data_IF_342264040800
#
_entry.id   IF_342264040800
#
_cell.length_a   1.000
_cell.length_b   1.000
_cell.length_c   1.000
_cell.angle_alpha   90.00
_cell.angle_beta   90.00
_cell.angle_gamma   90.00
#
_symmetry.space_group_name_H-M   'P 1'
#
loop_
_entity.id
_entity.type
_entity.pdbx_description
1 polymer ?
#
# COMPACT_ATOMS: atom_id res chain seq x y z
N UNK A 1 -3.48 21.49 13.55
CA UNK A 1 -3.30 21.89 11.84
C UNK A 1 -2.17 21.05 11.63
N UNK A 2 -1.18 20.87 11.95
CA UNK A 2 -0.28 19.95 11.08
C UNK A 2 -0.76 18.26 11.11
N UNK A 3 -0.89 17.74 12.36
CA UNK A 3 -1.37 16.36 12.68
C UNK A 3 -2.65 16.08 11.78
N UNK A 4 -3.21 16.65 11.72
CA UNK A 4 -4.64 16.90 10.96
C UNK A 4 -4.05 16.72 9.25
N UNK A 5 -3.44 17.72 9.04
CA UNK A 5 -3.10 17.63 7.97
C UNK A 5 -2.37 16.77 7.14
N UNK A 6 -1.72 15.84 7.92
CA UNK A 6 -1.07 14.87 7.91
C UNK A 6 -2.15 13.77 7.68
N UNK A 7 -2.62 13.31 8.05
CA UNK A 7 -3.61 12.39 8.66
C UNK A 7 -4.75 12.86 6.99
N UNK A 8 -5.27 13.64 6.65
CA UNK A 8 -6.04 14.16 5.63
C UNK A 8 -5.69 13.81 4.10
N UNK A 9 -4.20 13.94 4.46
CA UNK A 9 -3.25 13.82 3.10
C UNK A 9 -2.37 12.20 2.68
N UNK A 10 -2.51 11.75 4.42
CA UNK A 10 -2.42 10.05 3.52
C UNK A 10 -3.07 9.24 3.42
N UNK A 11 -4.56 9.85 3.72
CA UNK A 11 -6.36 8.76 3.08
C UNK A 11 -6.01 9.54 1.54
N UNK A 12 -6.03 10.95 1.88
CA UNK A 12 -5.81 11.23 -0.07
C UNK A 12 -5.48 10.63 -0.84
N UNK A 13 -3.93 10.41 -0.56
CA UNK A 13 -3.11 10.19 -1.66
C UNK A 13 -3.19 8.24 -1.91
N UNK A 14 -3.92 7.95 -0.69
CA UNK A 14 -3.89 6.20 -0.95
C UNK A 14 -4.45 5.88 -2.18
N UNK A 15 -5.28 6.68 -2.48
CA UNK A 15 -6.46 6.28 -3.75
C UNK A 15 -5.77 6.53 -5.20
N UNK A 16 -4.41 7.78 -4.97
CA UNK A 16 -3.75 7.90 -6.13
C UNK A 16 -2.84 7.09 -6.52
N UNK A 17 -2.07 6.19 -5.36
CA UNK A 17 -1.04 5.31 -5.96
C UNK A 17 -1.87 4.19 -6.34
N UNK A 18 -2.88 4.14 -5.86
CA UNK A 18 -3.86 3.23 -6.30
C UNK A 18 -4.14 2.69 -7.87
N UNK A 19 -4.57 4.02 -7.99
CA UNK A 19 -4.87 4.35 -9.56
C UNK A 19 -3.36 4.43 -10.80
N UNK A 20 -2.13 4.52 -10.04
CA UNK A 20 -0.78 4.29 -10.92
C UNK A 20 -0.86 2.70 -10.80
N UNK A 21 -0.91 2.05 -9.81
CA UNK A 21 -1.09 0.86 -10.38
C UNK A 21 -2.20 0.17 -10.77
N UNK A 22 -2.93 0.44 -11.28
CA UNK A 22 -4.07 0.13 -12.16
C UNK A 22 -3.49 0.35 -13.40
N UNK A 23 -3.22 1.36 -13.80
CA UNK A 23 -2.45 2.51 -14.88
C UNK A 23 -1.65 1.13 -15.11
N UNK A 24 -0.91 1.05 -14.47
CA UNK A 24 1.17 -0.09 -14.73
C UNK A 24 0.47 -1.23 -15.36
N UNK A 25 -0.57 -1.60 -14.62
CA UNK A 25 -0.75 -3.29 -15.05
C UNK A 25 -1.62 -3.43 -15.99
N UNK A 26 -2.51 -2.34 -16.43
CA UNK A 26 -3.68 -2.33 -17.82
C UNK A 26 -2.67 -1.55 -19.00
N UNK A 27 -2.58 -0.37 -18.55
CA UNK A 27 -1.79 0.78 -19.87
C UNK A 27 -0.13 0.68 -19.60
N UNK A 28 1.13 -0.61 -19.51
CA UNK A 28 2.31 -0.10 -19.91
C UNK A 28 2.64 0.57 -20.56
N UNK A 29 2.40 1.04 -21.94
CA UNK A 29 2.96 1.74 -22.82
C UNK A 29 2.54 3.26 -22.78
N UNK A 30 1.71 3.53 -22.02
CA UNK A 30 1.25 4.77 -21.43
C UNK A 30 1.60 4.88 -20.29
N UNK A 31 2.28 4.33 -19.18
CA UNK A 31 2.84 4.23 -17.87
C UNK A 31 4.05 4.84 -18.22
N UNK A 32 4.67 4.52 -19.01
CA UNK A 32 5.86 4.80 -19.26
C UNK A 32 6.09 6.18 -19.99
N UNK A 33 5.09 6.55 -20.68
CA UNK A 33 5.25 7.82 -21.36
C UNK A 33 5.75 9.24 -20.72
N UNK A 34 6.48 10.10 -20.73
CA UNK A 34 6.46 10.86 -20.34
C UNK A 34 4.99 11.61 -19.80
N UNK A 35 4.70 11.84 -19.95
CA UNK A 35 2.81 12.17 -20.27
C UNK A 35 2.07 11.87 -19.25
N UNK A 36 2.37 10.63 -18.59
CA UNK A 36 1.69 10.24 -17.16
C UNK A 36 2.43 10.77 -16.06
N UNK A 37 3.63 10.55 -16.18
CA UNK A 37 4.14 11.65 -15.25
C UNK A 37 3.98 12.91 -14.91
N UNK A 38 3.83 13.79 -15.86
CA UNK A 38 3.15 15.43 -15.95
C UNK A 38 1.72 15.27 -15.38
N UNK A 39 0.66 13.90 -15.85
CA UNK A 39 -0.44 13.42 -14.82
C UNK A 39 -0.50 13.36 -13.40
N UNK A 40 0.16 12.44 -13.58
CA UNK A 40 0.29 12.00 -11.90
C UNK A 40 1.17 13.38 -10.58
N UNK A 41 2.10 14.30 -11.38
CA UNK A 41 2.27 14.89 -10.40
C UNK A 41 1.48 16.03 -10.57
N UNK A 42 0.74 16.37 -11.52
CA UNK A 42 -0.89 17.10 -11.37
C UNK A 42 -1.34 16.74 -10.15
N UNK A 43 -2.32 15.75 -10.80
CA UNK A 43 -3.01 14.76 -9.97
C UNK A 43 -1.96 14.99 -7.95
N UNK A 44 -1.17 14.13 -7.75
CA UNK A 44 -0.72 14.30 -6.58
C UNK A 44 -0.32 16.02 -6.08
N UNK A 45 -0.41 16.83 -6.76
CA UNK A 45 -0.20 18.56 -6.53
C UNK A 45 -1.09 19.13 -5.88
N UNK A 46 -2.80 18.61 -6.89
CA UNK A 46 -3.90 18.50 -6.68
C UNK A 46 -4.57 18.32 -5.61
N UNK A 47 -3.95 17.28 -4.97
CA UNK A 47 -4.72 16.24 -3.78
C UNK A 47 -3.37 17.19 -2.62
N UNK A 48 -2.54 17.39 -2.86
CA UNK A 48 -1.82 18.24 -2.14
C UNK A 48 -2.57 20.09 -1.55
N UNK A 49 -2.86 20.06 -2.71
CA UNK A 49 -3.69 21.93 -2.39
C UNK A 49 -5.15 21.69 -2.11
N UNK A 50 -5.82 20.45 -2.15
CA UNK A 50 -7.63 20.41 -1.54
C UNK A 50 -6.93 20.41 0.24
N UNK A 51 -6.55 18.90 0.05
CA UNK A 51 -6.06 18.64 1.45
C UNK A 51 -5.49 19.88 2.08
N UNK A 52 -4.88 20.85 1.35
CA UNK A 52 -4.37 22.23 2.46
C UNK A 52 -5.24 23.20 2.61
N UNK A 53 -6.54 23.22 1.75
CA UNK A 53 -7.79 24.00 1.92
C UNK A 53 -8.60 22.97 2.75
N UNK A 54 -8.40 22.28 3.20
CA UNK A 54 -9.59 22.04 4.08
C UNK A 54 -8.87 21.84 5.41
N UNK A 55 -7.49 21.35 5.75
CA UNK A 55 -7.43 21.68 6.79
C UNK A 55 -7.32 22.97 7.42
N UNK A 56 -7.64 24.05 6.47
CA UNK A 56 -8.01 25.61 6.66
C UNK A 56 -9.51 25.51 7.28
N UNK A 57 -10.10 24.91 7.02
CA UNK A 57 -12.10 25.30 7.12
C UNK A 57 -12.32 24.37 7.59
N UNK A 58 -11.68 23.55 9.07
CA UNK A 58 -12.41 22.61 9.52
C UNK A 58 -13.34 22.72 10.54
N UNK A 59 -13.80 23.58 10.99
CA UNK A 59 -14.58 23.89 12.19
C UNK A 59 -15.88 23.92 12.06
N UNK A 60 -16.60 23.24 10.53
CA UNK A 60 -17.34 23.15 10.20
C UNK A 60 -18.66 22.23 9.59
N UNK A 61 -17.57 20.78 9.07
CA UNK A 61 -17.34 20.14 8.06
C UNK A 61 -16.94 18.88 8.87
N UNK A 62 -16.56 18.22 10.00
CA UNK A 62 -16.38 17.67 10.43
C UNK A 62 -16.80 16.15 10.36
N UNK A 63 -17.87 16.06 10.80
CA UNK A 63 -18.87 14.83 10.66
C UNK A 63 -18.82 14.44 9.00
N UNK A 64 -19.40 15.28 8.53
CA UNK A 64 -19.73 14.84 6.70
C UNK A 64 -18.26 14.35 5.86
N UNK A 65 -16.88 14.98 6.29
CA UNK A 65 -15.98 15.18 6.07
C UNK A 65 -15.44 13.33 6.60
N UNK A 66 -15.75 12.61 7.40
CA UNK A 66 -15.01 11.41 7.68
C UNK A 66 -16.16 10.38 7.19
N UNK A 67 -17.40 10.74 6.86
CA UNK A 67 -17.95 9.86 5.86
C UNK A 67 -17.88 9.51 4.56
N UNK A 68 -17.03 11.42 3.77
CA UNK A 68 -16.71 10.98 2.86
C UNK A 68 -15.14 10.52 2.40
N UNK A 69 -14.45 10.25 3.73
CA UNK A 69 -12.95 9.45 4.13
C UNK A 69 -12.86 8.07 3.73
N UNK A 70 -13.80 8.01 4.99
CA UNK A 70 -14.27 6.29 4.89
C UNK A 70 -14.97 5.84 3.68
N UNK A 71 -15.77 6.28 3.15
CA UNK A 71 -16.39 6.14 1.44
C UNK A 71 -15.07 6.07 0.40
N UNK A 72 -14.19 6.91 0.60
CA UNK A 72 -12.94 6.74 -0.17
C UNK A 72 -12.39 5.63 -0.11
N UNK A 73 -11.98 5.66 1.26
CA UNK A 73 -11.01 4.43 1.34
C UNK A 73 -12.07 3.10 1.06
N UNK A 74 -12.79 2.95 1.04
CA UNK A 74 -13.73 1.82 0.99
C UNK A 74 -13.55 1.34 -0.70
N UNK A 75 -13.73 2.43 -1.59
CA UNK A 75 -14.04 2.59 -2.88
C UNK A 75 -12.18 2.16 -3.37
N UNK A 76 -11.33 2.84 -2.98
CA UNK A 76 -9.95 2.69 -2.72
C UNK A 76 -9.72 0.92 -2.30
N UNK A 77 -9.95 -0.07 -1.49
CA UNK A 77 -9.79 -1.12 -1.37
C UNK A 77 -10.73 -1.87 -2.08
N UNK A 78 -11.55 -1.37 -2.65
CA UNK A 78 -12.08 -2.08 -4.12
C UNK A 78 -11.53 -1.78 -5.14
N UNK A 79 -10.73 -1.14 -5.83
CA UNK A 79 -9.90 -1.08 -6.67
C UNK A 79 -8.91 -1.46 -6.61
N UNK A 80 -8.19 -1.28 -5.12
CA UNK A 80 -7.00 -2.50 -5.04
C UNK A 80 -6.95 -4.08 -5.53
N UNK A 81 -8.13 -4.63 -4.63
CA UNK A 81 -8.75 -5.57 -5.19
C UNK A 81 -8.91 -6.52 -6.64
N UNK A 82 -9.17 -5.14 -7.18
CA UNK A 82 -9.89 -5.50 -8.62
C UNK A 82 -8.54 -5.51 -9.21
N UNK A 83 -6.96 -4.89 -8.81
CA UNK A 83 -6.07 -4.15 -9.03
C UNK A 83 -5.21 -5.54 -8.77
N UNK A 84 -5.21 -6.22 -7.93
CA UNK A 84 -4.69 -7.43 -7.42
C UNK A 84 -5.38 -9.04 -8.26
N UNK A 85 -6.62 -8.78 -8.70
CA UNK A 85 -7.07 -10.18 -9.25
C UNK A 85 -6.18 -10.17 -10.51
N UNK A 86 -6.46 -8.58 -11.11
CA UNK A 86 -6.02 -8.22 -12.52
C UNK A 86 -4.44 -9.06 -12.95
N UNK A 87 -4.13 -8.43 -11.83
CA UNK A 87 -2.25 -8.45 -11.83
C UNK A 87 -1.97 -10.23 -11.87
N UNK A 88 -3.02 -11.23 -10.18
CA UNK A 88 -2.70 -12.11 -10.76
C UNK A 88 -3.10 -13.35 -11.68
N UNK A 89 -4.30 -12.44 -12.67
CA UNK A 89 -4.98 -13.18 -13.78
C UNK A 89 -3.84 -12.81 -15.21
N UNK A 90 -3.43 -11.66 -15.36
CA UNK A 90 -2.10 -11.03 -16.50
C UNK A 90 -1.21 -12.48 -16.25
N UNK A 91 -0.42 -12.31 -14.13
CA UNK A 91 1.17 -13.23 -14.48
C UNK A 91 0.22 -14.95 -14.90
N UNK A 92 -1.07 -15.59 -14.54
CA UNK A 92 -0.91 -16.93 -14.74
C UNK A 92 -1.11 -17.38 -16.37
N UNK A 93 -1.44 -16.27 -17.09
CA UNK A 93 -1.57 -16.13 -18.72
C UNK A 93 -0.13 -15.83 -19.60
N UNK A 94 1.03 -15.21 -18.45
CA UNK A 94 2.45 -14.82 -19.41
C UNK A 94 2.86 -16.30 -18.77
N UNK A 95 2.41 -17.46 -18.46
CA UNK A 95 3.43 -19.00 -19.28
C UNK A 95 3.73 -19.05 -20.32
N UNK A 96 4.73 -18.66 -20.51
CA UNK A 96 5.99 -18.76 -21.95
C UNK A 96 6.53 -17.57 -22.82
N UNK A 97 5.76 -16.09 -21.80
CA UNK A 97 6.51 -14.55 -22.23
C UNK A 97 7.59 -14.15 -21.47
N UNK A 98 7.87 -13.17 -21.95
CA UNK A 98 9.37 -12.18 -21.69
C UNK A 98 9.35 -12.17 -20.37
N UNK A 99 10.51 -12.95 -19.57
CA UNK A 99 11.13 -12.94 -18.44
C UNK A 99 10.88 -11.06 -17.37
N UNK A 100 11.63 -10.98 -17.91
CA UNK A 100 10.93 -9.29 -17.13
C UNK A 100 9.85 -8.72 -16.69
N UNK A 101 8.52 -8.93 -18.33
CA UNK A 101 7.37 -9.06 -17.83
C UNK A 101 6.94 -9.97 -16.74
N UNK A 102 7.18 -10.57 -16.74
CA UNK A 102 6.49 -11.90 -15.44
C UNK A 102 7.53 -11.32 -14.54
N UNK A 103 8.71 -11.00 -14.07
CA UNK A 103 8.83 -10.42 -13.03
C UNK A 103 8.14 -9.14 -12.31
N UNK A 104 8.25 -8.45 -13.47
CA UNK A 104 7.62 -6.96 -13.00
C UNK A 104 6.10 -6.74 -12.34
N UNK A 105 5.16 -7.79 -13.26
CA UNK A 105 4.17 -8.46 -13.12
C UNK A 105 4.01 -8.84 -11.54
N UNK A 106 4.61 -10.19 -11.29
CA UNK A 106 4.95 -10.99 -9.86
C UNK A 106 5.13 -9.26 -8.57
N UNK A 107 6.41 -8.50 -8.61
CA UNK A 107 6.43 -7.75 -7.99
C UNK A 107 5.21 -6.80 -7.75
N UNK A 108 4.43 -6.32 -9.26
CA UNK A 108 2.93 -5.30 -8.98
C UNK A 108 1.95 -6.50 -8.11
N UNK A 109 1.83 -7.44 -8.18
CA UNK A 109 0.80 -8.39 -7.75
C UNK A 109 1.23 -8.48 -5.70
N UNK A 110 2.68 -8.69 -6.04
CA UNK A 110 3.22 -8.72 -4.42
C UNK A 110 2.93 -7.17 -3.40
N UNK A 111 3.01 -6.47 -4.45
CA UNK A 111 2.88 -4.91 -3.65
C UNK A 111 1.44 -4.66 -3.67
N UNK A 112 0.58 -5.16 -4.50
CA UNK A 112 -0.87 -4.67 -4.87
C UNK A 112 -1.42 -5.42 -3.60
N UNK A 113 -1.23 -6.52 -2.69
CA UNK A 113 -1.64 -7.52 -2.31
C UNK A 113 -1.65 -6.84 -0.78
N UNK A 114 -0.03 -6.27 -0.28
CA UNK A 114 0.19 -5.92 0.24
C UNK A 114 -0.61 -4.32 0.88
N UNK A 115 -1.17 -3.87 -0.14
CA UNK A 115 -1.75 -2.90 -0.37
C UNK A 115 -3.46 -2.85 0.49
N UNK A 116 -3.69 -4.03 -0.03
CA UNK A 116 -4.70 -4.83 -0.13
C UNK A 116 -5.08 -4.78 1.41
N UNK A 117 -3.98 -5.39 1.98
CA UNK A 117 -3.79 -5.57 3.31
C UNK A 117 -4.16 -4.10 4.33
N UNK A 118 -2.94 -3.40 4.15
CA UNK A 118 -2.82 -2.09 4.44
C UNK A 118 -4.36 -1.22 4.69
N UNK A 119 -5.17 -1.67 3.22
CA UNK A 119 -6.05 -0.63 3.09
C UNK A 119 -7.31 -1.06 3.74
N UNK A 120 -7.51 -2.55 4.17
CA UNK A 120 -8.48 -3.24 4.81
C UNK A 120 -8.21 -2.99 6.58
N UNK A 121 -6.88 -2.63 6.65
CA UNK A 121 -6.63 -2.39 8.47
C UNK A 121 -7.18 -1.03 8.83
N UNK A 122 -6.83 0.30 7.69
CA UNK A 122 -7.38 1.25 7.19
C UNK A 122 -8.76 1.42 7.87
N UNK A 123 -9.44 0.75 6.66
CA UNK A 123 -10.58 1.00 7.06
C UNK A 123 -11.90 0.28 7.92
N UNK A 124 -10.60 -0.55 9.12
CA UNK A 124 -11.50 -0.90 9.89
C UNK A 124 -11.18 -0.06 11.00
N UNK A 125 -9.78 0.56 11.38
CA UNK A 125 -9.63 1.33 12.11
C UNK A 125 -10.89 2.97 11.88
N UNK A 126 -10.69 3.12 10.15
CA UNK A 126 -11.37 4.20 10.57
C UNK A 126 -13.39 4.01 10.62
N UNK A 127 -13.91 2.81 10.18
CA UNK A 127 -14.97 2.39 10.53
C UNK A 127 -14.89 2.16 11.76
N UNK A 128 -14.35 2.07 12.79
CA UNK A 128 -13.51 2.16 14.43
C UNK A 128 -13.89 3.98 15.19
N UNK A 129 -13.43 4.56 14.57
CA UNK A 129 -13.20 5.62 14.69
C UNK A 129 -14.75 6.57 14.59
N UNK A 130 -15.28 6.10 13.33
CA UNK A 130 -16.78 6.90 12.88
C UNK A 130 -17.63 6.06 14.09
N UNK A 131 -17.68 4.92 14.34
CA UNK A 131 -18.74 4.35 15.52
C UNK A 131 -18.20 4.98 16.97
N UNK A 132 -17.41 5.32 17.31
CA UNK A 132 -17.02 5.87 18.35
C UNK A 132 -17.49 7.10 18.23
N UNK A 133 -17.41 7.90 17.46
CA UNK A 133 -17.29 9.56 17.09
C UNK A 133 -18.95 9.31 17.14
N UNK A 134 -19.34 8.70 16.61
CA UNK A 134 -20.97 8.25 16.79
C UNK A 134 -21.93 8.09 18.22
N UNK A 135 -21.07 7.15 19.07
CA UNK A 135 -21.73 7.11 20.45
C UNK A 135 -21.49 8.16 21.16
N UNK A 136 -19.99 8.92 20.82
CA UNK A 136 -20.38 10.23 21.75
C UNK A 136 -21.15 11.06 21.46
N UNK A 137 -21.60 11.46 20.42
CA UNK A 137 -22.63 12.52 19.68
C UNK A 137 -23.78 12.20 20.33
N UNK A 138 -24.13 10.48 20.25
CA UNK A 138 -25.57 10.70 20.77
C UNK A 138 -25.19 10.52 22.58
N UNK A 139 -24.14 10.65 23.11
CA UNK A 139 -24.61 10.99 24.53
C UNK A 139 -24.52 9.52 25.31
N UNK A 140 -24.11 8.32 24.51
CA UNK A 140 -24.32 7.62 24.74
C UNK A 140 -22.85 6.80 26.14
N UNK A 141 -21.67 7.93 25.65
CA UNK A 141 -20.67 7.54 26.74
C UNK A 141 -20.64 8.72 27.31
N UNK A 142 -20.47 8.55 28.68
CA UNK A 142 -19.93 9.84 29.92
C UNK A 142 -18.78 10.10 29.21
N UNK A 143 -18.29 9.65 29.52
CA UNK A 143 -16.93 9.89 29.65
C UNK A 143 -15.99 10.40 28.07
N UNK A 144 -16.44 11.28 27.87
CA UNK A 144 -15.91 12.23 26.19
C UNK A 144 -14.84 12.29 26.60
N UNK A 145 -14.00 13.00 27.65
CA UNK A 145 -12.45 13.22 27.33
C UNK A 145 -11.74 11.85 27.19
N UNK A 146 -11.68 10.68 27.82
CA UNK A 146 -11.39 9.58 27.59
C UNK A 146 -11.59 8.75 26.41
N UNK A 147 -12.85 9.01 26.00
CA UNK A 147 -12.94 8.43 24.40
C UNK A 147 -12.00 9.29 23.31
N UNK A 148 -11.94 11.15 23.95
CA UNK A 148 -11.07 11.60 22.86
C UNK A 148 -9.91 10.57 22.49
N UNK A 149 -9.12 11.05 24.11
CA UNK A 149 -8.20 10.22 24.21
C UNK A 149 -7.59 8.76 23.60
N UNK A 150 -8.68 8.07 23.76
CA UNK A 150 -8.41 6.76 23.03
C UNK A 150 -8.48 6.85 21.40
N UNK A 151 -9.38 7.71 20.77
CA UNK A 151 -9.75 8.39 19.95
C UNK A 151 -8.07 8.81 18.70
N UNK A 152 -7.35 9.90 19.90
CA UNK A 152 -6.16 9.95 19.74
C UNK A 152 -4.94 9.03 19.27
N UNK A 153 -4.94 8.16 20.37
CA UNK A 153 -4.22 6.56 20.00
C UNK A 153 -4.45 5.97 19.11
N UNK A 154 -5.45 5.38 18.53
CA UNK A 154 -6.10 4.52 17.54
C UNK A 154 -5.73 5.85 16.08
N UNK A 155 -5.47 6.91 15.94
CA UNK A 155 -5.13 7.46 14.79
C UNK A 155 -3.46 7.33 14.99
N UNK A 156 -3.12 7.20 15.69
CA UNK A 156 -1.26 7.82 16.02
C UNK A 156 -1.45 6.24 15.95
N UNK A 157 -2.07 5.27 16.09
CA UNK A 157 -1.30 4.00 15.81
C UNK A 157 -1.80 3.71 14.21
N UNK A 158 -2.55 4.33 13.77
CA UNK A 158 -2.79 3.77 12.42
C UNK A 158 -1.78 4.77 11.40
N UNK A 159 -1.25 5.94 11.36
CA UNK A 159 -0.16 6.68 10.90
C UNK A 159 1.07 5.78 11.17
N UNK A 160 1.15 4.55 12.22
CA UNK A 160 2.62 4.40 12.88
C UNK A 160 2.35 2.73 11.78
N UNK A 161 1.25 1.91 11.95
CA UNK A 161 1.30 0.38 11.40
C UNK A 161 0.88 0.49 10.12
N UNK A 162 0.91 1.37 9.15
CA UNK A 162 0.13 1.29 7.82
C UNK A 162 1.23 0.81 7.02
N UNK A 163 2.55 1.52 7.20
CA UNK A 163 3.65 1.65 6.77
C UNK A 163 4.75 0.08 7.16
N UNK A 164 4.19 -0.13 8.46
CA UNK A 164 4.80 -1.71 9.04
C UNK A 164 4.03 -2.72 8.37
N UNK A 165 2.84 -2.43 8.41
CA UNK A 165 1.71 -3.46 7.21
C UNK A 165 2.10 -3.73 6.22
N UNK A 166 2.52 -2.61 5.29
CA UNK A 166 2.55 -2.60 3.52
C UNK A 166 4.41 -3.22 3.94
N UNK A 167 5.14 -2.86 4.77
CA UNK A 167 6.49 -3.53 4.82
C UNK A 167 6.59 -5.05 4.80
N UNK A 168 5.70 -5.61 6.37
CA UNK A 168 5.91 -6.87 6.62
C UNK A 168 5.13 -7.90 5.47
N UNK A 169 4.31 -6.89 4.53
CA UNK A 169 3.40 -7.86 4.07
C UNK A 169 3.78 -8.29 2.68
N UNK A 170 5.52 -7.44 2.13
CA UNK A 170 5.87 -7.47 1.38
C UNK A 170 7.41 -8.48 1.67
N UNK A 171 7.25 -9.69 0.86
CA UNK A 171 8.42 -10.57 1.16
C UNK A 171 9.46 -10.54 0.92
N UNK A 172 9.55 -9.54 0.52
CA UNK A 172 11.11 -8.78 -0.25
C UNK A 172 12.06 -7.89 1.05
N UNK A 173 10.76 -7.22 1.75
CA UNK A 173 11.46 -6.20 2.47
C UNK A 173 11.12 -7.06 4.00
N UNK A 174 10.41 -7.93 4.15
CA UNK A 174 10.17 -8.76 4.95
C UNK A 174 11.35 -9.61 4.98
N UNK A 175 11.85 -9.99 4.02
CA UNK A 175 13.29 -10.71 4.48
C UNK A 175 14.74 -9.81 4.85
N UNK A 176 14.44 -8.75 4.40
CA UNK A 176 15.55 -7.72 4.53
C UNK A 176 15.59 -7.61 5.65
N UNK A 177 14.55 -6.70 6.58
CA UNK A 177 14.16 -6.76 8.08
C UNK A 177 14.60 -7.59 9.17
N UNK A 178 14.15 -9.05 8.76
CA UNK A 178 15.14 -10.14 9.42
C UNK A 178 16.04 -10.40 9.27
N UNK A 179 17.21 -10.35 7.95
CA UNK A 179 18.10 -10.21 8.03
C UNK A 179 18.80 -9.06 8.23
N UNK A 180 18.76 -8.03 8.75
CA UNK A 180 19.24 -6.56 9.20
C UNK A 180 18.87 -7.04 10.64
N UNK A 181 17.96 -7.31 11.14
CA UNK A 181 18.03 -7.89 12.72
C UNK A 181 18.85 -9.17 12.74
N UNK A 182 18.85 -10.00 12.06
CA UNK A 182 20.18 -11.59 12.71
C UNK A 182 21.42 -10.85 12.47
N UNK A 183 21.48 -9.98 11.99
CA UNK A 183 23.43 -9.49 11.98
C UNK A 183 24.14 -10.54 10.91
N UNK A 184 22.97 -11.37 10.16
CA UNK A 184 23.62 -12.18 8.87
C UNK A 184 23.84 -11.48 7.28
N UNK A 185 25.09 -10.73 7.54
CA UNK A 185 25.65 -10.46 6.35
C UNK A 185 24.69 -11.52 5.20
N UNK A 186 23.76 -11.58 4.48
CA UNK A 186 23.47 -11.99 3.06
C UNK A 186 24.29 -12.03 2.17
N UNK A 187 25.11 -13.41 1.64
CA UNK A 187 25.63 -13.42 1.20
C UNK A 187 24.55 -14.07 0.20
N UNK A 188 24.45 -13.51 -0.88
CA UNK A 188 23.24 -13.30 -2.02
C UNK A 188 23.85 -15.42 -2.11
N UNK A 189 22.99 -16.17 -1.78
CA UNK A 189 22.70 -17.53 -2.20
C UNK A 189 21.95 -18.20 -3.53
N UNK A 190 21.86 -18.98 -4.39
CA UNK A 190 21.20 -19.61 -5.16
C UNK A 190 21.21 -20.96 -4.43
N UNK A 191 19.36 -21.12 -4.04
CA UNK A 191 19.26 -22.48 -3.82
C UNK A 191 18.34 -23.06 -4.20
N UNK A 192 18.65 -24.40 -4.81
CA UNK A 192 17.41 -25.36 -5.21
C UNK A 192 16.49 -25.62 -4.90
N UNK A 193 15.42 -26.34 -5.68
CA UNK A 193 13.95 -26.68 -5.72
C UNK A 193 14.26 -27.38 -3.77
N UNK A 194 15.34 -28.23 -3.67
CA UNK A 194 15.35 -28.88 -2.20
C UNK A 194 15.73 -27.77 -1.07
N UNK A 195 15.95 -26.30 -1.30
CA UNK A 195 15.99 -25.85 -0.33
C UNK A 195 17.56 -25.32 0.27
N UNK A 196 18.74 -26.43 -0.66
CA UNK A 196 20.14 -26.30 -0.50
C UNK A 196 20.97 -24.92 -1.24
N UNK A 197 21.86 -24.52 -0.90
CA UNK A 197 22.44 -23.38 -1.14
C UNK A 197 23.59 -23.97 -2.63
N UNK A 198 23.30 -23.56 -3.38
CA UNK A 198 23.92 -24.17 -4.37
C UNK A 198 25.27 -23.38 -5.27
N UNK A 199 25.32 -22.13 -4.92
CA UNK A 199 26.43 -21.02 -4.93
C UNK A 199 26.27 -20.19 -3.96
N UNK A 200 27.75 -19.76 -3.33
CA UNK A 200 27.63 -18.38 -2.01
C UNK A 200 28.62 -17.32 -3.24
N UNK A 201 27.64 -17.13 -3.99
CA UNK A 201 28.23 -15.55 -4.98
C UNK A 201 27.97 -15.43 -6.50
N UNK A 202 27.00 -15.99 -6.74
CA UNK A 202 26.46 -16.01 -8.35
C UNK A 202 27.35 -14.59 -9.09
N UNK A 203 27.43 -14.86 -10.42
CA UNK A 203 27.24 -14.05 -11.06
C UNK A 203 26.07 -13.48 -11.79
N UNK A 204 26.04 -12.68 -11.94
CA UNK A 204 24.69 -12.12 -12.63
C UNK A 204 23.55 -13.23 -14.01
N UNK A 205 25.48 -13.97 -14.55
CA UNK A 205 25.02 -14.84 -15.53
C UNK A 205 24.11 -16.14 -15.01
N UNK A 206 25.27 -16.13 -13.61
CA UNK A 206 25.02 -17.99 -12.87
C UNK A 206 23.88 -17.69 -11.94
N UNK A 207 22.78 -16.60 -11.94
CA UNK A 207 21.99 -16.46 -11.73
C UNK A 207 20.81 -16.76 -12.78
N UNK A 208 20.82 -16.01 -13.81
CA UNK A 208 19.97 -16.13 -15.00
C UNK A 208 19.67 -17.41 -15.75
N UNK A 209 21.02 -18.19 -15.59
CA UNK A 209 21.30 -19.95 -16.50
C UNK A 209 20.38 -20.93 -14.87
N UNK A 210 20.29 -20.52 -13.71
CA UNK A 210 20.05 -21.12 -13.13
C UNK A 210 18.67 -21.18 -12.76
N UNK A 211 17.71 -20.17 -12.74
CA UNK A 211 16.49 -19.65 -13.49
C UNK A 211 16.14 -20.28 -14.43
N UNK A 212 16.83 -20.58 -15.68
CA UNK A 212 16.16 -21.01 -17.08
C UNK A 212 16.02 -22.44 -16.50
N UNK A 213 17.39 -22.94 -16.10
CA UNK A 213 17.30 -24.05 -15.99
C UNK A 213 16.07 -24.76 -14.60
N UNK A 214 16.11 -23.51 -13.84
CA UNK A 214 14.97 -24.60 -12.65
C UNK A 214 13.36 -24.12 -13.23
N UNK A 215 13.62 -23.50 -14.25
CA UNK A 215 11.81 -23.17 -15.20
C UNK A 215 11.38 -23.80 -16.53
N UNK A 216 12.71 -24.24 -16.54
CA UNK A 216 12.15 -25.74 -17.78
C UNK A 216 11.78 -26.97 -17.28
#
# INVERSE_FOLDING_TARGET
MLRNFAWDFFVNIQPLFSVDRLVFINFEKFYTAKMYGLLFSFMFASILFATSIFALSKDQVEPIWLILLVTLLIINLFAELIAMRTARMKYSKTTGANLNQRFDLSISYEITRSFVFGTFFNVCLELLLAILSILVILEVIDNSELVFSFLESILTLEMSMFPWIVLISNKKWRKKVVLTFKKKSSKVQVMNFKGQSIVTNPTQQDYFQQLDAAWK
#
